data_IF_110520696982
#
_entry.id   IF_110520696982
#
_cell.length_a   1.000
_cell.length_b   1.000
_cell.length_c   1.000
_cell.angle_alpha   90.00
_cell.angle_beta   90.00
_cell.angle_gamma   90.00
#
_symmetry.space_group_name_H-M   'P 1'
#
loop_
_entity.id
_entity.type
_entity.pdbx_description
1 polymer ?
#
# COMPACT_ATOMS: atom_id res chain seq x y z
N UNK A 1 24.18 -22.83 -35.94
CA UNK A 1 23.84 -21.50 -36.29
C UNK A 1 22.58 -21.37 -37.84
N UNK A 2 22.34 -22.57 -38.25
CA UNK A 2 21.42 -22.62 -39.29
C UNK A 2 19.98 -22.76 -39.21
N UNK A 3 19.41 -22.88 -37.89
CA UNK A 3 18.00 -22.86 -37.58
C UNK A 3 17.39 -20.83 -36.85
N UNK A 4 18.06 -20.63 -37.26
CA UNK A 4 17.10 -18.79 -36.57
C UNK A 4 16.65 -18.34 -37.78
N UNK A 5 17.09 -18.81 -38.60
CA UNK A 5 16.81 -17.78 -40.14
C UNK A 5 15.20 -18.04 -40.80
N UNK A 6 14.55 -19.12 -40.16
CA UNK A 6 13.72 -19.20 -40.77
C UNK A 6 12.66 -19.21 -39.56
N UNK A 7 12.72 -18.88 -38.71
CA UNK A 7 11.72 -18.47 -37.55
C UNK A 7 10.94 -17.37 -38.09
N UNK A 8 9.68 -17.44 -38.47
CA UNK A 8 8.71 -15.94 -38.53
C UNK A 8 8.42 -15.14 -37.93
N UNK A 9 9.06 -14.46 -37.55
CA UNK A 9 8.94 -13.30 -36.28
C UNK A 9 7.46 -12.11 -36.34
N UNK A 10 6.09 -13.02 -36.15
CA UNK A 10 5.16 -12.73 -36.10
C UNK A 10 5.07 -11.38 -34.83
N UNK A 11 5.12 -10.19 -35.27
CA UNK A 11 5.02 -8.80 -34.83
C UNK A 11 3.99 -9.03 -33.49
N UNK A 12 4.59 -8.69 -32.56
CA UNK A 12 3.79 -8.60 -31.82
C UNK A 12 2.65 -7.62 -31.53
N UNK A 13 1.35 -8.36 -31.37
CA UNK A 13 0.50 -7.05 -31.24
C UNK A 13 0.51 -7.30 -30.21
N UNK A 14 0.39 -5.68 -29.77
CA UNK A 14 0.12 -5.52 -28.75
C UNK A 14 -1.29 -5.21 -28.45
N UNK A 15 -1.95 -5.95 -27.38
CA UNK A 15 -3.17 -6.11 -26.57
C UNK A 15 -3.38 -4.73 -26.04
N UNK A 16 -4.59 -4.12 -26.83
CA UNK A 16 -4.76 -2.79 -26.26
C UNK A 16 -5.90 -3.53 -25.06
N UNK A 17 -5.69 -2.68 -23.72
CA UNK A 17 -7.14 -3.18 -23.26
C UNK A 17 -8.12 -2.22 -23.25
N UNK A 18 -9.03 -1.98 -23.29
CA UNK A 18 -9.86 -0.95 -23.68
C UNK A 18 -11.07 -1.39 -22.29
N UNK A 19 -10.57 -1.38 -21.40
CA UNK A 19 -11.34 -1.81 -20.23
C UNK A 19 -11.05 -0.61 -19.17
N UNK A 20 -12.00 0.35 -18.82
CA UNK A 20 -12.04 1.16 -17.79
C UNK A 20 -11.61 0.69 -16.33
N UNK A 21 -11.13 1.34 -15.70
CA UNK A 21 -10.51 1.19 -14.42
C UNK A 21 -11.71 0.70 -13.28
N UNK A 22 -12.75 1.31 -13.37
CA UNK A 22 -13.73 1.12 -12.69
C UNK A 22 -15.07 0.47 -13.32
N UNK A 23 -15.61 -0.08 -13.29
CA UNK A 23 -17.03 -0.68 -14.30
C UNK A 23 -18.09 -0.07 -13.61
N UNK A 24 -18.06 0.31 -12.65
CA UNK A 24 -19.38 1.65 -11.90
C UNK A 24 -18.46 2.64 -11.71
N UNK A 25 -18.67 3.99 -11.45
CA UNK A 25 -18.63 5.14 -10.60
C UNK A 25 -18.88 5.11 -9.34
N UNK A 26 -18.24 4.99 -8.13
CA UNK A 26 -19.16 5.48 -6.77
C UNK A 26 -20.38 6.40 -6.99
N UNK A 27 -21.49 6.08 -5.42
CA UNK A 27 -22.59 7.29 -5.21
C UNK A 27 -21.42 7.78 -4.01
N UNK A 28 -21.06 8.96 -4.15
CA UNK A 28 -20.33 9.82 -3.09
C UNK A 28 -20.69 9.74 -2.10
N UNK A 29 -20.28 10.82 -1.47
CA UNK A 29 -20.80 11.78 -0.31
C UNK A 29 -20.14 12.84 -0.48
N UNK A 30 -21.10 14.07 -0.13
CA UNK A 30 -20.91 15.65 0.52
C UNK A 30 -20.08 15.38 1.00
N UNK A 31 -19.53 17.20 1.05
CA UNK A 31 -18.49 17.84 1.85
C UNK A 31 -19.49 18.23 2.81
N UNK A 32 -19.38 17.77 3.99
CA UNK A 32 -20.36 18.17 5.10
C UNK A 32 -19.31 19.40 6.07
N UNK A 33 -18.68 19.59 5.93
CA UNK A 33 -17.86 20.40 6.89
C UNK A 33 -16.58 20.81 6.10
N UNK A 34 -16.45 21.93 6.55
CA UNK A 34 -14.75 23.20 5.92
C UNK A 34 -14.31 23.67 7.07
N UNK A 35 -13.08 23.68 6.48
CA UNK A 35 -12.04 24.51 7.48
C UNK A 35 -10.46 24.86 7.27
N UNK A 36 -10.70 26.12 7.33
CA UNK A 36 -9.78 26.77 6.55
C UNK A 36 -8.78 27.08 7.59
N UNK A 37 -7.08 26.53 6.99
CA UNK A 37 -5.84 27.14 8.29
C UNK A 37 -5.19 27.82 7.62
N UNK A 38 -4.20 28.47 7.90
CA UNK A 38 -2.74 29.41 7.96
C UNK A 38 -2.31 28.46 6.63
N UNK A 39 -1.64 29.49 5.65
CA UNK A 39 -0.90 29.21 4.65
C UNK A 39 -1.92 28.40 3.69
N UNK A 40 -3.18 28.61 3.26
CA UNK A 40 -3.88 28.11 2.45
C UNK A 40 -4.13 26.56 2.15
N UNK A 41 -4.45 26.36 3.52
CA UNK A 41 -4.81 24.57 3.86
C UNK A 41 -5.80 24.76 4.31
N UNK A 42 -6.84 24.11 3.41
CA UNK A 42 -8.22 23.89 3.37
C UNK A 42 -8.57 22.19 3.63
N UNK A 43 -9.18 22.18 5.11
CA UNK A 43 -9.76 20.42 5.54
C UNK A 43 -11.54 20.68 4.96
N UNK A 44 -11.24 19.92 4.44
CA UNK A 44 -12.87 19.20 4.24
C UNK A 44 -13.16 17.88 5.42
N UNK A 45 -14.66 18.07 5.72
CA UNK A 45 -14.68 16.74 6.66
C UNK A 45 -16.23 16.25 5.14
N UNK A 46 -15.99 14.51 5.31
CA UNK A 46 -16.99 13.94 4.13
C UNK A 46 -17.85 13.31 4.95
N UNK A 47 -19.40 13.42 4.16
CA UNK A 47 -20.57 12.40 4.90
C UNK A 47 -20.27 10.89 5.44
N UNK A 48 -19.23 10.09 5.12
CA UNK A 48 -18.59 9.39 5.39
C UNK A 48 -17.29 9.02 6.42
N UNK A 49 -17.31 10.24 7.16
CA UNK A 49 -16.09 10.65 7.81
C UNK A 49 -14.92 11.01 7.74
N UNK A 50 -14.56 10.44 6.47
CA UNK A 50 -13.01 11.00 5.81
C UNK A 50 -12.49 12.51 5.79
N UNK A 51 -11.51 12.69 6.46
CA UNK A 51 -11.14 13.64 6.20
C UNK A 51 -9.91 14.10 5.22
N UNK A 52 -10.40 15.21 4.45
CA UNK A 52 -9.30 15.89 3.03
C UNK A 52 -8.68 16.85 3.56
N UNK A 53 -7.40 17.40 3.96
CA UNK A 53 -6.55 18.53 3.91
C UNK A 53 -5.64 18.41 2.35
N UNK A 54 -5.95 19.78 1.65
CA UNK A 54 -5.44 20.32 0.31
C UNK A 54 -4.65 21.34 0.46
N UNK A 55 -3.65 21.08 -0.13
CA UNK A 55 -2.72 22.60 -0.27
C UNK A 55 -1.66 22.82 -1.56
N UNK A 56 -2.68 23.94 -2.00
CA UNK A 56 -2.28 24.55 -3.42
C UNK A 56 -0.94 24.73 -3.18
N UNK A 57 -0.03 24.46 -4.29
CA UNK A 57 1.31 25.15 -4.46
C UNK A 57 1.91 25.48 -5.28
N UNK A 58 1.92 25.90 -6.17
CA UNK A 58 2.99 26.15 -7.86
C UNK A 58 3.98 26.03 -7.56
N UNK A 59 5.10 24.81 -6.92
CA UNK A 59 6.60 24.21 -6.87
C UNK A 59 6.57 23.58 -8.03
N UNK A 60 5.09 23.14 -8.79
CA UNK A 60 5.69 22.03 -9.68
C UNK A 60 4.25 22.47 -10.13
N UNK A 61 4.27 22.68 -11.64
CA UNK A 61 3.08 22.63 -12.49
C UNK A 61 2.36 21.07 -12.30
N UNK A 62 3.16 20.36 -12.91
CA UNK A 62 2.64 18.91 -13.59
C UNK A 62 2.37 18.02 -12.17
N UNK A 63 2.52 18.42 -10.77
CA UNK A 63 2.22 17.69 -10.09
C UNK A 63 1.20 17.38 -9.00
N UNK A 64 0.52 16.32 -8.50
CA UNK A 64 0.40 16.16 -6.90
C UNK A 64 0.67 15.28 -6.42
N UNK A 65 0.55 15.63 -5.04
CA UNK A 65 1.57 14.65 -4.19
C UNK A 65 0.24 14.15 -3.00
N UNK A 66 -0.19 12.74 -3.05
CA UNK A 66 -1.12 12.28 -1.61
C UNK A 66 -0.39 11.56 -1.06
N UNK A 67 -0.95 11.57 0.35
CA UNK A 67 -1.08 10.50 1.11
C UNK A 67 -2.26 10.77 2.40
N UNK A 68 -2.99 9.18 2.25
CA UNK A 68 -4.01 8.84 3.21
C UNK A 68 -3.17 7.55 4.23
N UNK A 69 -3.88 8.06 5.28
CA UNK A 69 -3.77 7.33 6.41
C UNK A 69 -4.44 7.21 7.12
N UNK A 70 -4.69 6.26 8.39
CA UNK A 70 -5.26 5.61 9.37
C UNK A 70 -4.70 5.46 10.54
N UNK A 71 -4.60 5.71 12.22
CA UNK A 71 -3.77 5.07 12.77
C UNK A 71 -4.45 3.46 13.13
N UNK A 72 -3.42 2.28 13.63
CA UNK A 72 -3.44 1.30 13.40
C UNK A 72 -2.34 0.04 13.14
N UNK A 73 -2.67 -0.07 11.59
CA UNK A 73 -1.07 -0.76 11.32
C UNK A 73 -0.97 -2.10 11.76
N UNK A 74 0.08 -3.18 11.15
CA UNK A 74 0.18 -4.27 11.89
C UNK A 74 0.22 -4.36 13.53
N UNK A 75 0.11 -3.26 14.40
CA UNK A 75 -0.23 -3.64 15.47
C UNK A 75 -1.74 -4.14 16.04
N UNK A 76 -2.07 -4.35 15.03
CA UNK A 76 -3.75 -4.45 15.71
C UNK A 76 -3.58 -6.16 15.34
N UNK A 77 -2.86 -6.89 14.41
CA UNK A 77 -2.76 -7.93 14.27
C UNK A 77 -2.31 -8.89 15.46
N UNK A 78 -3.02 -9.86 15.66
CA UNK A 78 -2.58 -11.06 16.55
C UNK A 78 -1.04 -11.54 16.57
N UNK A 79 -0.95 -12.42 17.09
CA UNK A 79 0.96 -13.02 17.43
C UNK A 79 0.42 -14.01 16.43
N UNK A 80 -0.61 -14.58 15.90
CA UNK A 80 -0.96 -15.77 15.11
C UNK A 80 -1.00 -15.36 13.93
N UNK A 81 -1.89 -14.19 13.47
CA UNK A 81 -1.85 -13.42 12.02
C UNK A 81 -0.72 -12.66 11.77
N UNK A 82 0.50 -12.18 12.55
CA UNK A 82 1.51 -11.63 12.52
C UNK A 82 2.31 -12.03 11.05
N UNK A 83 2.37 -13.15 10.75
CA UNK A 83 3.00 -13.37 9.72
C UNK A 83 2.48 -13.24 8.65
N UNK A 84 1.00 -13.75 8.23
CA UNK A 84 0.15 -12.90 7.02
C UNK A 84 -0.06 -11.54 6.88
N UNK A 85 -0.15 -10.31 8.61
CA UNK A 85 0.12 -9.41 8.15
C UNK A 85 1.37 -8.14 8.06
N UNK A 86 2.16 -8.58 7.95
CA UNK A 86 3.02 -8.54 7.61
C UNK A 86 3.64 -8.82 6.03
N UNK A 87 3.47 -9.62 5.59
CA UNK A 87 2.98 -10.01 4.20
C UNK A 87 2.06 -9.26 3.39
N UNK A 88 1.03 -9.16 3.57
CA UNK A 88 -0.25 -8.27 3.36
C UNK A 88 -0.02 -7.36 2.07
N UNK A 89 0.40 -6.48 1.99
CA UNK A 89 0.66 -5.17 1.42
C UNK A 89 1.33 -5.64 0.22
N UNK A 90 2.91 -6.51 0.36
CA UNK A 90 3.34 -7.05 -0.80
C UNK A 90 2.67 -8.26 -1.73
N UNK A 91 1.99 -9.00 -1.17
CA UNK A 91 1.12 -10.15 -1.65
C UNK A 91 -0.09 -9.49 -2.18
N UNK A 92 -0.91 -8.24 -1.86
CA UNK A 92 -1.68 -7.74 -2.55
C UNK A 92 -1.51 -6.43 -3.72
N UNK A 93 -0.45 -5.77 -3.57
CA UNK A 93 -0.09 -5.13 -4.33
C UNK A 93 0.74 -5.99 -5.62
N UNK A 94 1.87 -7.08 -5.56
CA UNK A 94 1.99 -7.96 -6.16
C UNK A 94 0.89 -8.56 -7.63
N UNK A 95 -0.37 -9.02 -6.78
CA UNK A 95 -1.47 -9.32 -7.42
C UNK A 95 -2.18 -8.79 -8.40
N UNK A 96 -2.06 -7.15 -8.46
CA UNK A 96 -2.48 -6.25 -9.21
C UNK A 96 -3.41 -5.53 -8.19
N UNK A 97 -4.49 -4.95 -9.18
CA UNK A 97 -5.68 -4.55 -8.99
C UNK A 97 -7.03 -4.37 -9.48
N UNK A 98 -8.02 -4.68 -8.57
CA UNK A 98 -9.58 -5.39 -9.49
C UNK A 98 -9.26 -6.51 -10.21
N UNK A 99 -9.58 -6.49 -11.72
CA UNK A 99 -9.55 -7.33 -12.86
C UNK A 99 -8.60 -7.70 -12.93
N UNK A 100 -7.52 -6.45 -12.80
CA UNK A 100 -6.27 -6.17 -13.43
C UNK A 100 -4.89 -7.19 -12.55
N UNK A 101 -4.80 -7.69 -13.20
CA UNK A 101 -3.16 -8.11 -12.90
C UNK A 101 -2.10 -6.96 -13.31
N UNK A 102 -0.77 -7.50 -12.75
CA UNK A 102 0.13 -6.26 -12.44
C UNK A 102 0.54 -5.62 -14.06
N UNK A 103 0.57 -6.82 -15.06
CA UNK A 103 1.11 -6.14 -16.39
C UNK A 103 -0.31 -5.71 -17.04
N UNK A 104 -1.33 -5.89 -16.88
CA UNK A 104 -2.53 -5.36 -17.79
C UNK A 104 -2.91 -4.05 -16.58
N UNK A 105 -2.88 -3.92 -15.39
CA UNK A 105 -3.37 -2.55 -14.65
C UNK A 105 -1.74 -1.74 -15.46
N UNK A 106 -0.57 -2.12 -15.89
CA UNK A 106 0.41 -1.41 -16.52
C UNK A 106 0.07 -0.89 -17.58
N UNK A 107 -0.66 -1.84 -18.16
CA UNK A 107 -1.12 -1.37 -19.86
C UNK A 107 -2.33 -0.15 -20.02
N UNK A 108 -3.37 -0.46 -18.66
CA UNK A 108 -4.42 0.28 -18.74
C UNK A 108 -4.28 1.65 -18.28
N UNK A 109 -2.72 2.11 -17.33
CA UNK A 109 -2.14 2.82 -17.52
C UNK A 109 -1.42 3.26 -18.43
N UNK A 110 -0.81 3.34 -19.54
CA UNK A 110 -0.15 3.28 -20.65
C UNK A 110 -1.01 4.66 -20.65
N UNK A 111 0.49 6.13 -20.88
CA UNK A 111 0.20 7.41 -21.06
C UNK A 111 -0.41 8.13 -19.79
N UNK A 112 -0.85 7.13 -18.85
CA UNK A 112 -1.30 8.51 -17.85
C UNK A 112 -0.44 8.69 -16.69
N UNK A 113 -0.14 9.25 -15.73
CA UNK A 113 0.94 9.55 -14.63
C UNK A 113 -0.15 9.94 -13.69
N UNK A 114 -0.34 9.32 -12.94
CA UNK A 114 -1.00 8.58 -11.57
C UNK A 114 -0.86 7.53 -11.13
N UNK A 115 -0.43 7.34 -9.73
CA UNK A 115 -0.10 5.97 -9.14
C UNK A 115 -0.81 6.15 -7.67
N UNK A 116 -0.85 4.91 -6.59
CA UNK A 116 -1.61 5.01 -5.56
C UNK A 116 -0.71 3.79 -5.44
N UNK A 117 -0.34 3.62 -4.24
CA UNK A 117 0.44 2.40 -3.26
C UNK A 117 -0.14 2.46 -1.62
N UNK A 118 -1.13 1.13 -1.76
CA UNK A 118 -1.26 0.68 -0.27
C UNK A 118 0.21 0.39 0.59
N UNK A 119 0.38 0.79 2.06
CA UNK A 119 0.81 0.52 2.83
C UNK A 119 0.72 0.25 4.28
N UNK A 120 0.94 -0.75 5.24
CA UNK A 120 0.49 -1.47 6.48
C UNK A 120 2.11 -1.37 6.77
N UNK A 121 1.94 -0.38 7.65
CA UNK A 121 2.74 -0.49 8.97
C UNK A 121 2.95 -1.20 10.28
N UNK A 122 3.83 -0.80 11.24
CA UNK A 122 3.87 -1.32 12.56
C UNK A 122 2.47 -0.45 13.29
N UNK A 123 2.29 0.89 12.81
CA UNK A 123 1.11 1.67 13.38
C UNK A 123 0.47 1.91 13.03
N UNK A 124 0.07 2.08 11.24
CA UNK A 124 -0.48 3.01 10.37
C UNK A 124 -1.05 2.16 9.47
N UNK A 125 -2.07 2.37 8.98
CA UNK A 125 -1.94 1.78 7.32
C UNK A 125 -2.57 3.09 6.16
N UNK A 126 -2.49 3.07 5.44
CA UNK A 126 -2.82 4.10 4.36
C UNK A 126 -2.35 3.78 2.81
N UNK A 127 -2.62 4.58 1.78
CA UNK A 127 -2.44 5.20 0.47
C UNK A 127 -1.29 6.15 0.21
N UNK A 128 -0.38 6.09 -0.70
CA UNK A 128 0.34 7.28 -0.84
C UNK A 128 0.69 7.21 -2.29
N UNK A 129 0.24 8.29 -2.80
CA UNK A 129 0.88 8.34 -4.54
C UNK A 129 1.01 9.79 -5.35
N UNK A 130 0.91 9.43 -6.27
CA UNK A 130 0.85 10.62 -7.12
C UNK A 130 0.44 10.96 -8.10
N UNK A 131 -0.23 12.09 -9.02
CA UNK A 131 -0.85 12.46 -10.26
C UNK A 131 -0.51 13.66 -10.93
N UNK A 132 -0.68 13.56 -12.03
CA UNK A 132 -0.50 15.26 -12.55
C UNK A 132 -1.92 15.61 -12.50
N UNK A 133 -2.01 16.84 -12.64
CA UNK A 133 -3.35 17.95 -12.91
C UNK A 133 -4.52 17.47 -13.97
N UNK A 134 -3.60 16.53 -14.74
CA UNK A 134 -4.68 16.05 -15.73
C UNK A 134 -5.17 14.34 -15.60
N UNK A 135 -4.69 14.26 -14.95
CA UNK A 135 -4.90 12.63 -14.57
C UNK A 135 -5.59 12.24 -13.11
N UNK A 136 -5.86 13.30 -12.65
CA UNK A 136 -6.11 13.51 -11.01
C UNK A 136 -7.36 12.29 -10.98
N UNK A 137 -8.52 12.26 -11.69
CA UNK A 137 -10.02 11.41 -11.81
C UNK A 137 -9.16 9.89 -12.16
N UNK A 138 -7.99 9.41 -12.72
CA UNK A 138 -6.99 8.31 -12.73
C UNK A 138 -6.49 8.03 -11.74
N UNK A 139 -6.12 8.89 -10.77
CA UNK A 139 -5.20 8.45 -9.07
C UNK A 139 -6.47 8.33 -8.22
N UNK A 140 -7.44 9.08 -8.12
CA UNK A 140 -8.71 9.07 -7.38
C UNK A 140 -9.22 7.71 -7.39
N UNK A 141 -9.70 6.61 -8.80
CA UNK A 141 -9.78 5.69 -9.39
C UNK A 141 -8.78 4.84 -8.42
N UNK A 142 -7.92 4.90 -9.03
CA UNK A 142 -6.96 3.71 -7.85
C UNK A 142 -6.59 3.82 -6.40
N UNK A 143 -6.71 5.21 -5.94
CA UNK A 143 -6.92 4.95 -4.49
C UNK A 143 -8.56 4.32 -4.40
N UNK A 144 -9.64 4.52 -4.80
CA UNK A 144 -10.84 4.03 -4.32
C UNK A 144 -10.83 2.62 -4.60
N UNK A 145 -9.92 1.86 -6.02
CA UNK A 145 -9.62 0.39 -5.82
C UNK A 145 -8.87 -0.18 -5.24
N UNK A 146 -7.91 0.67 -4.53
CA UNK A 146 -7.05 0.33 -3.41
C UNK A 146 -7.79 -0.52 -1.94
N UNK A 147 -9.00 0.14 -1.74
CA UNK A 147 -10.03 0.05 -0.73
C UNK A 147 -10.67 -0.72 -1.10
N UNK A 148 -11.36 -1.15 -2.10
CA UNK A 148 -12.72 -2.15 -2.75
C UNK A 148 -12.21 -2.91 -3.40
N UNK A 149 -11.19 -2.88 -3.74
CA UNK A 149 -10.61 -4.27 -5.10
C UNK A 149 -9.34 -4.75 -4.92
N UNK A 150 -9.12 -5.09 -3.26
CA UNK A 150 -7.59 -5.71 -3.03
C UNK A 150 -7.56 -6.86 -4.02
N UNK A 151 -6.89 -7.61 -5.09
CA UNK A 151 -6.46 -8.70 -5.48
C UNK A 151 -5.55 -9.75 -5.12
N UNK A 152 -6.04 -10.66 -4.56
CA UNK A 152 -5.19 -12.13 -4.18
C UNK A 152 -4.77 -12.82 -5.60
N UNK A 153 -3.73 -13.29 -5.77
CA UNK A 153 -2.57 -13.59 -7.17
C UNK A 153 -2.18 -14.84 -6.56
N UNK A 154 -2.77 -16.40 -6.88
CA UNK A 154 -1.71 -16.85 -6.66
C UNK A 154 -0.73 -17.46 -7.34
N UNK A 155 -0.50 -16.88 -8.55
CA UNK A 155 0.73 -17.38 -9.50
C UNK A 155 1.81 -16.09 -9.09
N UNK A 156 1.58 -15.22 -8.53
CA UNK A 156 2.15 -14.11 -7.80
C UNK A 156 2.90 -14.83 -6.52
N UNK A 157 2.16 -15.27 -5.56
CA UNK A 157 2.23 -15.83 -4.38
C UNK A 157 3.27 -17.15 -4.67
N UNK A 158 2.84 -17.76 -5.67
CA UNK A 158 3.93 -18.48 -5.46
C UNK A 158 5.33 -18.16 -6.12
N UNK A 159 5.29 -16.94 -7.12
CA UNK A 159 6.36 -16.70 -7.66
C UNK A 159 6.94 -16.11 -6.04
N UNK A 160 6.37 -15.72 -5.52
CA UNK A 160 6.93 -14.79 -4.32
C UNK A 160 7.60 -15.90 -3.20
N UNK A 161 7.16 -16.92 -3.19
CA UNK A 161 7.48 -17.49 -1.93
C UNK A 161 8.60 -18.57 -2.38
N UNK A 162 8.82 -18.51 -3.71
CA UNK A 162 10.10 -19.35 -4.27
C UNK A 162 10.83 -18.05 -4.80
N UNK A 163 11.40 -16.77 -5.24
CA UNK A 163 12.02 -15.72 -4.97
C UNK A 163 12.77 -15.92 -3.48
N UNK A 164 11.76 -15.61 -2.28
CA UNK A 164 11.99 -15.30 -0.86
C UNK A 164 12.56 -16.70 -0.32
N UNK A 165 12.39 -18.03 -0.62
CA UNK A 165 13.26 -19.23 -0.34
C UNK A 165 14.71 -19.20 -0.56
N UNK A 166 14.28 -18.80 -1.68
CA UNK A 166 16.15 -18.97 -2.71
C UNK A 166 16.84 -17.99 -1.63
N UNK A 167 16.43 -16.58 -1.65
CA UNK A 167 16.98 -15.56 -0.76
C UNK A 167 17.55 -16.09 0.48
N UNK A 168 16.45 -16.45 1.21
CA UNK A 168 16.76 -16.67 2.41
C UNK A 168 17.47 -18.44 2.73
N UNK A 169 17.62 -19.18 1.94
CA UNK A 169 18.88 -20.05 1.91
C UNK A 169 20.23 -19.70 2.14
N UNK A 170 20.51 -18.27 1.37
CA UNK A 170 22.05 -17.80 1.24
C UNK A 170 21.87 -16.72 1.90
N UNK A 171 20.72 -16.14 3.10
CA UNK A 171 20.88 -15.00 4.22
C UNK A 171 21.96 -15.82 4.88
N UNK A 172 21.94 -16.74 5.55
CA UNK A 172 22.77 -17.71 6.43
C UNK A 172 24.30 -17.36 6.03
N UNK A 173 24.64 -17.56 5.35
CA UNK A 173 26.06 -17.66 4.60
C UNK A 173 26.84 -15.57 4.75
N UNK A 174 25.99 -15.13 5.28
CA UNK A 174 26.67 -13.83 5.59
C UNK A 174 26.91 -13.48 6.85
N UNK A 175 28.49 -12.94 7.01
CA UNK A 175 28.68 -12.65 8.74
C UNK A 175 28.00 -11.28 8.83
N UNK A 176 27.58 -10.37 7.96
CA UNK A 176 26.90 -8.81 7.91
C UNK A 176 25.64 -9.56 8.53
N UNK A 177 24.71 -9.96 7.98
CA UNK A 177 23.44 -10.41 8.48
C UNK A 177 23.47 -11.34 9.75
N UNK A 178 24.81 -12.01 9.95
CA UNK A 178 24.35 -12.34 11.53
C UNK A 178 24.73 -11.44 12.38
N UNK A 179 25.22 -10.51 12.33
CA UNK A 179 25.79 -9.27 12.90
C UNK A 179 24.91 -8.57 13.22
N UNK A 180 23.90 -8.23 11.94
CA UNK A 180 23.15 -7.56 12.36
C UNK A 180 21.27 -7.80 13.01
N UNK A 181 21.17 -8.79 12.82
CA UNK A 181 20.24 -9.90 13.38
C UNK A 181 20.86 -9.97 14.96
N UNK A 182 21.91 -10.26 15.47
CA UNK A 182 22.33 -10.05 17.01
C UNK A 182 22.05 -8.80 17.12
N UNK A 183 22.15 -7.59 17.00
CA UNK A 183 21.56 -6.32 17.40
C UNK A 183 20.53 -6.17 17.06
N UNK A 184 19.67 -7.02 16.13
CA UNK A 184 18.28 -6.42 16.22
C UNK A 184 17.57 -7.04 17.40
N UNK A 185 18.01 -8.49 18.03
CA UNK A 185 17.62 -9.12 18.60
C UNK A 185 17.90 -8.53 20.64
N UNK A 186 19.28 -8.41 20.48
CA UNK A 186 19.14 -6.96 21.02
C UNK A 186 18.32 -5.52 21.51
N UNK A 187 18.37 -4.92 20.30
CA UNK A 187 17.57 -3.72 20.54
C UNK A 187 16.05 -4.32 20.83
N UNK A 188 15.62 -5.27 20.41
CA UNK A 188 13.78 -5.61 20.56
C UNK A 188 14.00 -6.69 21.72
N UNK A 189 14.94 -6.87 22.53
CA UNK A 189 14.67 -7.58 23.22
C UNK A 189 14.06 -8.96 22.82
N UNK A 190 14.79 -9.80 21.41
CA UNK A 190 13.99 -11.01 21.08
C UNK A 190 12.43 -10.70 21.11
N UNK A 191 11.92 -9.63 20.78
CA UNK A 191 10.58 -9.37 20.18
C UNK A 191 9.71 -9.88 19.05
N UNK A 192 9.17 -11.08 18.91
CA UNK A 192 8.39 -11.93 18.43
C UNK A 192 8.51 -10.96 16.59
N UNK A 193 7.80 -9.72 16.69
CA UNK A 193 7.44 -9.08 15.00
C UNK A 193 8.90 -8.56 14.66
N UNK A 194 10.14 -8.52 15.40
CA UNK A 194 11.38 -8.04 15.17
C UNK A 194 12.39 -8.88 14.67
N UNK A 195 11.69 -10.27 15.18
CA UNK A 195 12.88 -11.82 14.48
C UNK A 195 12.99 -11.84 13.13
N UNK A 196 13.88 -12.57 12.41
CA UNK A 196 14.82 -11.72 11.63
C UNK A 196 13.59 -13.31 10.33
N UNK A 197 13.13 -12.75 9.47
CA UNK A 197 12.47 -13.87 8.37
C UNK A 197 13.40 -14.81 8.42
N UNK A 198 12.17 -16.34 8.49
CA UNK A 198 13.33 -17.19 8.14
C UNK A 198 12.38 -18.59 6.91
N UNK A 199 13.29 -19.65 6.61
CA UNK A 199 12.17 -20.24 5.85
C UNK A 199 10.95 -20.98 6.44
N UNK A 200 11.21 -21.12 7.48
CA UNK A 200 10.14 -21.62 8.28
C UNK A 200 9.07 -20.59 8.48
N UNK A 201 9.61 -19.11 8.88
CA UNK A 201 8.49 -18.43 8.89
C UNK A 201 7.88 -17.83 7.67
N UNK A 202 8.38 -18.36 6.28
CA UNK A 202 7.76 -18.15 5.08
C UNK A 202 6.92 -19.08 4.77
N UNK A 203 6.79 -20.73 5.56
CA UNK A 203 6.17 -21.50 5.14
C UNK A 203 4.79 -21.37 5.62
N UNK A 204 4.56 -20.00 6.47
CA UNK A 204 3.68 -19.84 7.39
C UNK A 204 2.84 -19.07 6.57
N UNK A 205 3.27 -17.86 5.82
CA UNK A 205 2.73 -17.04 4.77
C UNK A 205 1.79 -17.59 4.04
N UNK A 206 0.34 -17.04 4.35
CA UNK A 206 -1.02 -17.58 3.97
C UNK A 206 -1.16 -16.69 3.05
N UNK A 207 -1.89 -16.41 2.16
CA UNK A 207 -1.96 -15.42 0.94
C UNK A 207 -3.79 -14.89 1.39
N UNK A 208 -4.68 -16.28 1.83
CA UNK A 208 -6.00 -15.91 1.87
C UNK A 208 -5.95 -14.94 3.33
N UNK A 209 -4.73 -15.40 4.55
CA UNK A 209 -4.92 -14.39 5.76
C UNK A 209 -4.32 -12.96 5.43
N UNK A 210 -3.28 -12.97 4.44
CA UNK A 210 -2.92 -11.77 3.74
C UNK A 210 -3.70 -10.86 3.56
N UNK A 211 -4.59 -11.40 2.22
CA UNK A 211 -5.98 -10.61 2.35
C UNK A 211 -6.78 -10.33 2.73
N UNK A 212 -7.44 -11.18 3.77
CA UNK A 212 -8.02 -10.68 5.28
C UNK A 212 -7.23 -9.84 6.27
N UNK A 213 -6.64 -9.94 6.47
CA UNK A 213 -5.85 -8.72 7.23
C UNK A 213 -5.79 -7.44 6.39
N UNK A 214 -5.77 -7.59 5.04
CA UNK A 214 -5.00 -6.57 4.01
C UNK A 214 -6.67 -5.70 3.82
N UNK A 215 -8.26 -6.95 4.06
CA UNK A 215 -9.49 -5.51 3.81
C UNK A 215 -9.76 -5.64 4.97
N UNK A 216 -9.02 -5.83 6.16
CA UNK A 216 -10.08 -5.34 7.45
C UNK A 216 -9.20 -4.02 8.01
N UNK A 217 -7.92 -3.65 7.02
CA UNK A 217 -7.30 -2.45 7.44
C UNK A 217 -7.82 -1.35 6.58
N UNK A 218 -8.44 -1.61 5.65
CA UNK A 218 -9.21 -0.96 4.73
C UNK A 218 -10.97 -0.35 3.91
N UNK A 219 -11.17 -1.85 5.17
CA UNK A 219 -13.19 -1.69 5.04
C UNK A 219 -13.71 -0.50 5.44
N UNK A 220 -12.82 0.38 6.20
CA UNK A 220 -13.02 1.39 7.19
C UNK A 220 -12.65 2.72 6.90
N UNK A 221 -13.15 3.46 6.24
CA UNK A 221 -12.36 4.64 5.35
C UNK A 221 -12.62 6.06 6.89
N UNK A 222 -13.37 5.66 7.82
CA UNK A 222 -14.28 7.00 8.69
C UNK A 222 -13.00 7.75 9.41
N UNK A 223 -11.84 7.16 9.66
CA UNK A 223 -10.82 7.42 10.75
C UNK A 223 -9.72 8.05 9.64
N UNK A 224 -9.94 7.73 8.37
CA UNK A 224 -8.73 8.17 7.26
C UNK A 224 -8.68 9.49 7.73
N UNK A 225 -7.64 10.38 7.04
CA UNK A 225 -7.36 11.21 7.10
C UNK A 225 -6.12 11.43 5.87
N UNK A 226 -6.52 12.33 4.57
CA UNK A 226 -6.01 12.08 3.19
C UNK A 226 -5.64 13.46 3.37
N UNK A 227 -4.07 13.76 2.65
CA UNK A 227 -3.43 15.38 2.34
C UNK A 227 -3.05 15.11 0.60
N UNK A 228 -3.32 16.13 0.21
CA UNK A 228 -2.84 16.63 -1.08
C UNK A 228 -2.19 17.76 -1.08
N UNK A 229 -1.04 18.14 -1.94
CA UNK A 229 -0.51 18.66 -2.39
C UNK A 229 0.37 18.93 -3.25
N UNK A 230 0.33 20.21 -4.04
CA UNK A 230 0.61 20.24 -5.11
C UNK A 230 -0.13 21.51 -6.28
N UNK A 231 -0.26 20.92 -7.43
CA UNK A 231 -0.61 22.11 -8.81
C UNK A 231 -2.68 21.42 -7.89
N UNK A 232 -3.14 22.24 -7.29
CA UNK A 232 -4.39 21.69 -7.00
C UNK A 232 -5.49 22.72 -7.39
N UNK A 233 -6.73 22.28 -8.43
CA UNK A 233 -7.69 23.17 -8.23
C UNK A 233 -8.95 23.12 -7.32
N UNK A 234 -9.13 23.79 -6.28
CA UNK A 234 -9.90 23.61 -5.24
C UNK A 234 -11.16 23.04 -6.23
N UNK A 235 -11.38 23.71 -6.98
CA UNK A 235 -13.02 23.42 -7.80
C UNK A 235 -13.22 22.14 -8.65
N UNK A 236 -12.00 21.64 -9.44
CA UNK A 236 -11.84 20.42 -9.76
C UNK A 236 -11.79 19.13 -8.69
N UNK A 237 -10.69 19.54 -7.97
CA UNK A 237 -11.00 18.47 -6.39
C UNK A 237 -12.22 18.33 -6.02
N UNK A 238 -13.07 19.53 -5.83
CA UNK A 238 -14.06 18.79 -4.91
C UNK A 238 -14.64 17.58 -5.43
N UNK A 239 -15.26 17.68 -6.64
CA UNK A 239 -16.19 16.53 -7.18
C UNK A 239 -15.33 15.27 -7.48
N UNK A 240 -14.10 15.16 -7.78
CA UNK A 240 -13.12 14.27 -7.26
C UNK A 240 -13.27 13.12 -6.16
N UNK A 241 -13.17 14.24 -4.75
CA UNK A 241 -13.23 13.71 -3.47
C UNK A 241 -14.37 13.15 -3.33
N UNK A 242 -15.70 14.09 -2.88
CA UNK A 242 -16.96 13.89 -3.11
C UNK A 242 -17.37 12.61 -3.42
N UNK A 243 -17.02 12.15 -4.83
CA UNK A 243 -17.43 10.82 -5.38
C UNK A 243 -16.30 9.66 -5.31
N UNK A 244 -14.71 9.81 -5.13
CA UNK A 244 -14.30 8.58 -4.58
C UNK A 244 -13.75 8.18 -3.35
N UNK A 245 -13.06 9.63 -2.83
CA UNK A 245 -12.76 9.51 -1.36
C UNK A 245 -14.33 9.36 -0.62
N UNK A 246 -15.65 10.29 -0.96
CA UNK A 246 -16.14 10.09 0.20
C UNK A 246 -17.25 8.65 -0.42
N UNK A 247 -17.04 8.12 -1.75
CA UNK A 247 -17.66 6.75 -1.44
C UNK A 247 -16.98 5.27 -0.99
N UNK A 248 -15.93 5.89 -0.28
CA UNK A 248 -15.26 5.07 0.18
C UNK A 248 -16.19 4.16 1.52
N UNK A 249 -15.94 2.69 1.66
CA UNK A 249 -16.45 2.17 2.86
C UNK A 249 -16.09 2.87 4.03
N UNK A 250 -17.15 2.94 4.91
CA UNK A 250 -16.91 3.35 6.15
C UNK A 250 -18.37 2.85 7.37
N UNK A 251 -17.42 2.10 8.53
CA UNK A 251 -18.63 1.66 8.97
C UNK A 251 -18.62 2.50 10.74
N UNK A 252 -17.75 3.83 10.58
CA UNK A 252 -17.51 4.22 11.54
C UNK A 252 -16.60 3.80 12.87
N UNK A 253 -15.84 2.85 12.85
CA UNK A 253 -15.10 1.82 13.46
C UNK A 253 -14.02 3.21 14.25
N UNK A 254 -13.94 3.32 15.64
CA UNK A 254 -12.94 3.70 15.99
C UNK A 254 -11.61 2.84 16.43
N UNK A 255 -10.10 2.92 15.84
CA UNK A 255 -8.88 2.66 16.15
C UNK A 255 -8.38 3.00 16.36
N UNK A 256 -7.01 2.62 16.84
CA UNK A 256 -5.73 3.16 17.21
C UNK A 256 -4.89 2.06 17.38
N UNK A 257 -3.53 2.66 17.17
CA UNK A 257 -2.30 1.44 17.45
C UNK A 257 -2.37 0.68 18.49
N UNK A 258 -2.12 -0.62 18.84
CA UNK A 258 -1.86 -1.35 19.83
C UNK A 258 -0.55 -0.97 20.16
N UNK A 259 0.10 -0.55 21.59
CA UNK A 259 1.29 -1.14 22.13
C UNK A 259 1.87 -2.02 22.28
N UNK A 260 2.69 -3.07 21.59
CA UNK A 260 3.28 -3.94 21.68
C UNK A 260 4.16 -4.66 22.56
N UNK A 261 4.61 -3.17 23.66
CA UNK A 261 5.40 -3.28 24.73
C UNK A 261 6.84 -3.64 24.16
N UNK A 262 7.27 -3.30 22.76
CA UNK A 262 8.87 -3.33 22.57
C UNK A 262 9.47 -2.57 22.94
N UNK A 263 10.27 -2.54 23.44
CA UNK A 263 11.51 -1.69 24.00
C UNK A 263 13.05 -2.13 23.97
N UNK A 264 13.97 -0.99 23.71
CA UNK A 264 15.45 -1.05 23.67
C UNK A 264 15.61 -1.86 25.47
N UNK A 265 16.57 -2.44 25.58
CA UNK A 265 17.17 -3.15 26.29
C UNK A 265 17.94 -1.73 27.56
N UNK A 266 17.89 -1.66 29.04
CA UNK A 266 18.35 -1.02 29.77
C UNK A 266 19.88 -1.64 30.10
N UNK A 267 20.90 -0.17 30.31
CA UNK A 267 21.84 -0.24 29.95
C UNK A 267 23.00 -0.62 28.61
N UNK A 268 23.60 -0.75 29.11
CA UNK A 268 24.83 -1.46 28.08
C UNK A 268 25.15 -2.91 27.23
N UNK A 269 25.03 -3.33 26.52
CA UNK A 269 24.69 -5.16 26.07
C UNK A 269 26.16 -5.31 25.34
N UNK A 270 27.00 -6.06 25.73
CA UNK A 270 27.99 -6.37 24.82
C UNK A 270 27.58 -7.96 24.11
N UNK A 271 27.58 -8.47 22.94
CA UNK A 271 27.79 -10.09 22.75
C UNK A 271 28.69 -10.04 21.50
N UNK A 272 29.72 -10.90 21.40
CA UNK A 272 30.60 -11.24 20.40
C UNK A 272 29.83 -12.07 19.60
N UNK A 273 29.17 -11.97 18.13
CA UNK A 273 29.34 -12.38 17.04
C UNK A 273 30.12 -12.45 15.93
N UNK A 274 29.88 -14.56 16.36
CA UNK A 274 31.21 -15.46 15.48
C UNK A 274 30.58 -16.08 14.47
N UNK A 275 31.37 -15.88 13.46
CA UNK A 275 30.62 -16.75 12.37
C UNK A 275 31.85 -17.16 10.87
#
# INVERSE_FOLDING_TARGET
LTGVADMEITAYEETVIDQPLLAEIPEGSTVVGTREFAEDIVEWELGNGVRVALKPTDFREDQVLFQGFSPGGTSLASDEEWIPASSATVLIQGGGLGPFNTTDLRRVLTGKVASARPFISSFEEGVTGSGSPQDLETMFQLIYMTFTAPRADPEYFEVFNTRNRTSLQNRDASPAVAFNDAINRIMTQDALRSRPVTVETLDHTDLGGSLAFYQDRFEDASDFTFIFVGNIDLDVMRPLVERYLGGLPSTNRVETWRDLGERPPRGAIEEIVRK
#
